data_IF_569691015044
#
_entry.id   IF_569691015044
#
_cell.length_a   1.000
_cell.length_b   1.000
_cell.length_c   1.000
_cell.angle_alpha   90.00
_cell.angle_beta   90.00
_cell.angle_gamma   90.00
#
_symmetry.space_group_name_H-M   'P 1'
#
loop_
_entity.id
_entity.type
_entity.pdbx_description
1 polymer ?
#
# COMPACT_ATOMS: atom_id res chain seq x y z
N UNK A 1 -28.94 -41.49 -22.58
CA UNK A 1 -28.85 -39.90 -22.13
C UNK A 1 -28.44 -39.10 -21.08
N UNK A 2 -28.45 -39.82 -19.76
CA UNK A 2 -28.22 -39.35 -18.65
C UNK A 2 -26.75 -39.03 -18.57
N UNK A 3 -25.88 -39.85 -19.29
CA UNK A 3 -24.16 -39.66 -18.74
C UNK A 3 -23.54 -38.52 -19.65
N UNK A 4 -24.17 -38.42 -20.77
CA UNK A 4 -24.18 -36.72 -21.47
C UNK A 4 -24.26 -35.92 -20.93
N UNK A 5 -25.49 -35.15 -20.58
CA UNK A 5 -25.73 -34.07 -19.56
C UNK A 5 -24.65 -33.76 -18.42
N UNK A 6 -24.59 -35.26 -17.46
CA UNK A 6 -23.69 -34.75 -16.25
C UNK A 6 -22.02 -34.15 -16.43
N UNK A 7 -21.42 -34.58 -18.22
CA UNK A 7 -20.34 -33.95 -18.43
C UNK A 7 -20.07 -32.79 -19.20
N UNK A 8 -21.47 -32.69 -19.54
CA UNK A 8 -21.26 -30.90 -20.66
C UNK A 8 -21.93 -30.00 -19.06
N UNK A 9 -22.20 -30.43 -17.94
CA UNK A 9 -22.58 -29.77 -16.64
C UNK A 9 -20.89 -29.49 -16.14
N UNK A 10 -20.39 -30.71 -15.95
CA UNK A 10 -19.40 -30.87 -15.15
C UNK A 10 -18.13 -29.24 -16.66
N UNK A 11 -18.47 -29.46 -17.43
CA UNK A 11 -17.73 -28.56 -18.07
C UNK A 11 -17.84 -27.11 -17.93
N UNK A 12 -18.85 -27.21 -18.17
CA UNK A 12 -19.77 -25.74 -18.14
C UNK A 12 -19.33 -24.79 -16.93
N UNK A 13 -19.37 -26.05 -15.64
CA UNK A 13 -18.79 -25.00 -14.16
C UNK A 13 -17.24 -24.68 -14.22
N UNK A 14 -16.63 -25.77 -14.89
CA UNK A 14 -15.49 -25.70 -14.76
C UNK A 14 -14.95 -24.69 -15.80
N UNK A 15 -15.72 -24.36 -16.78
CA UNK A 15 -15.68 -22.98 -18.25
C UNK A 15 -15.99 -21.79 -16.93
N UNK A 16 -17.07 -22.16 -16.07
CA UNK A 16 -17.68 -20.73 -15.47
C UNK A 16 -16.58 -20.13 -14.30
N UNK A 17 -15.61 -21.11 -13.45
CA UNK A 17 -14.90 -20.75 -12.50
C UNK A 17 -13.95 -20.48 -13.45
N UNK A 18 -13.21 -20.96 -14.86
CA UNK A 18 -11.62 -20.60 -14.84
C UNK A 18 -12.33 -19.02 -15.87
N UNK A 19 -13.43 -18.66 -16.20
CA UNK A 19 -13.38 -17.39 -16.62
C UNK A 19 -13.95 -16.54 -15.79
N UNK A 20 -14.51 -16.64 -14.89
CA UNK A 20 -14.23 -15.92 -13.77
C UNK A 20 -12.84 -15.76 -12.82
N UNK A 21 -12.29 -16.64 -13.09
CA UNK A 21 -10.65 -16.42 -12.28
C UNK A 21 -9.60 -15.48 -13.44
N UNK A 22 -10.42 -15.75 -14.25
CA UNK A 22 -9.69 -15.16 -16.08
C UNK A 22 -10.08 -13.56 -15.79
N UNK A 23 -11.58 -12.92 -15.64
CA UNK A 23 -12.07 -12.01 -15.35
C UNK A 23 -11.63 -11.29 -14.51
N UNK A 24 -11.03 -11.76 -12.93
CA UNK A 24 -10.82 -11.40 -11.89
C UNK A 24 -9.08 -10.40 -11.65
N UNK A 25 -8.44 -11.41 -12.90
CA UNK A 25 -7.21 -11.39 -13.59
C UNK A 25 -6.99 -10.28 -14.52
N UNK A 26 -8.37 -10.21 -15.70
CA UNK A 26 -8.43 -9.54 -16.69
C UNK A 26 -9.04 -7.95 -16.01
N UNK A 27 -9.93 -7.65 -14.85
CA UNK A 27 -10.10 -6.54 -14.60
C UNK A 27 -8.93 -6.02 -13.81
N UNK A 28 -8.02 -6.20 -13.80
CA UNK A 28 -6.89 -5.49 -13.71
C UNK A 28 -5.78 -4.86 -14.55
N UNK A 29 -6.73 -4.96 -15.78
CA UNK A 29 -6.06 -3.76 -17.07
C UNK A 29 -5.33 -2.23 -17.06
N UNK A 30 -4.24 -2.77 -16.27
CA UNK A 30 -3.69 -1.27 -15.86
C UNK A 30 -2.60 -1.40 -15.01
N UNK A 31 -1.53 -2.37 -15.99
CA UNK A 31 -0.57 -2.73 -14.75
C UNK A 31 0.90 -2.05 -14.94
N UNK A 32 0.87 -0.88 -14.25
CA UNK A 32 2.38 -0.32 -13.80
C UNK A 32 2.94 -1.24 -12.75
N UNK A 33 3.88 -2.13 -13.47
CA UNK A 33 5.00 -2.77 -12.75
C UNK A 33 5.76 -2.14 -12.30
N UNK A 34 6.23 -1.93 -10.92
CA UNK A 34 7.42 -1.17 -10.76
C UNK A 34 8.73 -2.12 -10.76
N UNK A 35 9.94 -2.23 -10.98
CA UNK A 35 10.98 -2.77 -11.42
C UNK A 35 11.88 -2.50 -11.02
N UNK A 36 12.12 -1.42 -10.24
CA UNK A 36 13.39 -1.32 -9.88
C UNK A 36 14.09 -2.12 -8.61
N UNK A 37 15.49 -1.87 -8.29
CA UNK A 37 15.79 -3.05 -7.11
C UNK A 37 15.16 -2.30 -5.75
N UNK A 38 15.07 -3.14 -4.68
CA UNK A 38 15.07 -2.37 -3.27
C UNK A 38 15.34 -3.63 -2.20
N UNK A 39 15.25 -3.27 -1.20
CA UNK A 39 15.48 -3.92 -0.13
C UNK A 39 14.60 -4.24 0.71
N UNK A 40 13.66 -5.12 1.22
CA UNK A 40 13.18 -5.46 2.10
C UNK A 40 13.60 -5.89 3.86
N UNK A 41 13.10 -4.65 4.64
CA UNK A 41 13.53 -5.53 6.14
C UNK A 41 12.04 -4.84 7.02
N UNK A 42 12.08 -6.39 8.48
CA UNK A 42 11.05 -5.63 9.31
C UNK A 42 12.13 -5.34 10.30
N UNK A 43 11.40 -4.01 10.82
CA UNK A 43 11.48 -4.19 12.22
C UNK A 43 9.76 -3.49 13.16
N UNK A 44 10.19 -3.29 14.17
CA UNK A 44 9.13 -2.62 15.20
C UNK A 44 9.29 -1.58 15.71
N UNK A 45 10.84 -1.08 15.48
CA UNK A 45 11.29 0.11 15.83
C UNK A 45 10.39 1.53 15.81
N UNK A 46 10.17 2.55 16.30
CA UNK A 46 9.20 3.69 16.17
C UNK A 46 7.80 3.28 15.58
N UNK A 47 6.91 2.05 15.33
CA UNK A 47 6.06 1.86 15.46
C UNK A 47 4.94 2.42 15.59
N UNK A 48 4.73 2.94 17.34
CA UNK A 48 3.76 3.71 17.48
C UNK A 48 3.81 5.33 17.59
N UNK A 49 5.05 6.22 16.72
CA UNK A 49 5.06 7.06 16.27
C UNK A 49 4.73 6.80 14.67
N UNK A 50 4.97 6.06 14.07
CA UNK A 50 4.16 6.06 12.54
C UNK A 50 3.24 5.72 12.38
N UNK A 51 2.15 5.21 13.25
CA UNK A 51 0.53 4.82 13.54
C UNK A 51 -0.11 5.72 14.61
N UNK A 52 0.52 7.09 15.22
CA UNK A 52 0.16 8.82 15.54
C UNK A 52 -0.20 9.25 14.36
N UNK A 53 1.26 9.47 13.56
CA UNK A 53 1.26 10.11 12.13
C UNK A 53 0.51 9.91 11.25
N UNK A 54 0.41 8.28 11.01
CA UNK A 54 -0.66 7.80 10.18
C UNK A 54 -2.20 8.47 10.55
N UNK A 55 -2.94 8.51 11.78
CA UNK A 55 -3.87 8.92 11.98
C UNK A 55 -4.23 10.54 11.68
N UNK A 56 -3.32 10.97 12.13
CA UNK A 56 -2.83 13.00 11.92
C UNK A 56 -3.15 13.00 10.09
N UNK A 57 -2.59 12.44 10.05
CA UNK A 57 -2.51 12.50 8.51
C UNK A 57 -3.36 12.32 7.33
N UNK A 58 -4.41 11.31 7.96
CA UNK A 58 -5.85 10.83 7.52
C UNK A 58 -6.95 11.80 7.90
N UNK A 59 -6.65 12.18 9.17
CA UNK A 59 -7.39 13.41 9.51
C UNK A 59 -7.65 14.41 8.52
N UNK A 60 -5.50 15.51 9.08
CA UNK A 60 -5.79 16.51 8.69
C UNK A 60 -6.04 16.69 6.90
N UNK A 61 -5.31 15.47 6.15
CA UNK A 61 -4.38 15.55 4.51
C UNK A 61 -5.87 15.18 3.96
N UNK A 62 -6.14 13.62 4.27
CA UNK A 62 -7.40 12.90 3.85
C UNK A 62 -8.31 13.40 4.15
N UNK A 63 -8.42 13.84 5.14
CA UNK A 63 -10.33 14.86 5.69
C UNK A 63 -11.10 13.25 5.83
N UNK A 64 -10.60 12.24 6.50
CA UNK A 64 -11.25 11.37 7.12
C UNK A 64 -11.79 12.03 8.21
N UNK A 65 -12.72 11.95 8.73
CA UNK A 65 -13.86 12.53 9.78
C UNK A 65 -14.50 11.24 11.00
N UNK A 66 -14.92 10.17 10.76
CA UNK A 66 -15.71 9.05 11.32
C UNK A 66 -15.32 7.63 10.70
N UNK A 67 -13.64 7.76 11.52
CA UNK A 67 -12.97 6.25 11.24
C UNK A 67 -12.20 6.28 12.58
N UNK A 68 -11.70 4.78 12.25
CA UNK A 68 -10.90 4.32 13.82
C UNK A 68 -9.44 3.72 13.14
N UNK A 69 -8.08 4.02 13.90
CA UNK A 69 -7.14 3.37 12.98
C UNK A 69 -6.47 2.11 14.32
N UNK A 70 -6.39 1.29 14.40
CA UNK A 70 -6.09 -0.15 14.96
C UNK A 70 -4.77 -0.12 14.39
N UNK A 71 -3.63 -0.82 15.80
CA UNK A 71 -2.79 -1.42 15.42
C UNK A 71 -2.48 -2.48 15.28
N UNK A 72 -2.15 -3.50 14.10
CA UNK A 72 -2.23 -5.20 14.69
C UNK A 72 -1.16 -5.60 14.93
N UNK A 73 -1.13 -6.45 15.98
CA UNK A 73 -0.10 -7.17 16.41
C UNK A 73 0.56 -8.31 15.60
N UNK A 74 1.92 -8.46 15.84
CA UNK A 74 2.53 -9.09 15.27
C UNK A 74 2.91 -10.05 14.72
N UNK A 75 1.02 -11.37 15.02
CA UNK A 75 0.95 -12.16 14.01
C UNK A 75 0.09 -11.80 12.73
N UNK A 76 1.19 -10.61 12.04
CA UNK A 76 0.30 -10.32 10.65
C UNK A 76 0.68 -11.42 10.17
N UNK A 77 -0.62 -11.25 8.95
CA UNK A 77 -0.63 -12.62 7.91
C UNK A 77 -0.19 -12.08 6.39
N UNK A 78 0.68 -10.98 6.71
CA UNK A 78 1.67 -10.24 5.37
C UNK A 78 2.58 -10.93 6.05
N UNK A 79 3.48 -11.44 5.10
CA UNK A 79 4.73 -11.64 4.79
C UNK A 79 5.36 -10.98 3.68
N UNK A 80 7.13 -10.57 4.00
CA UNK A 80 7.75 -9.99 3.10
C UNK A 80 7.83 -10.03 2.11
N UNK A 81 7.27 -11.42 1.27
CA UNK A 81 7.20 -11.40 -0.39
C UNK A 81 5.75 -11.06 -0.55
N UNK A 82 5.09 -11.13 -0.21
CA UNK A 82 3.71 -10.35 -0.63
C UNK A 82 3.70 -8.71 -0.27
N UNK A 83 4.34 -7.84 0.89
CA UNK A 83 4.76 -6.66 0.59
C UNK A 83 5.33 -6.31 -0.54
N UNK A 84 6.33 -7.16 -0.46
CA UNK A 84 7.39 -6.97 -2.09
C UNK A 84 6.33 -6.71 -3.41
N UNK A 85 5.54 -7.68 -3.42
CA UNK A 85 4.32 -7.89 -4.14
C UNK A 85 3.95 -6.71 -4.05
N UNK A 86 3.21 -6.45 -3.31
CA UNK A 86 2.37 -5.26 -2.84
C UNK A 86 2.75 -3.78 -3.93
N UNK A 87 4.47 -4.07 -3.12
CA UNK A 87 4.76 -2.17 -3.27
C UNK A 87 5.24 -2.43 -5.16
N UNK A 88 5.68 -3.66 -4.99
CA UNK A 88 5.80 -3.48 -6.88
C UNK A 88 4.77 -3.30 -7.81
N UNK A 89 3.56 -3.64 -7.32
CA UNK A 89 2.18 -3.28 -8.24
C UNK A 89 1.59 -2.03 -7.76
N UNK A 90 1.32 -0.99 -8.84
CA UNK A 90 1.08 0.40 -8.97
C UNK A 90 -1.05 0.34 -9.14
N UNK A 91 -1.20 -0.15 -8.12
CA UNK A 91 -2.88 -0.16 -8.24
C UNK A 91 -3.70 1.12 -8.80
N UNK A 92 -2.91 1.88 -8.29
CA UNK A 92 -3.27 3.69 -8.36
C UNK A 92 -1.94 3.90 -8.22
N UNK A 93 -2.18 5.12 -9.11
CA UNK A 93 -0.84 6.16 -9.64
C UNK A 93 -0.32 6.64 -8.14
N UNK A 94 -1.16 7.59 -7.44
CA UNK A 94 -0.67 7.96 -5.67
C UNK A 94 -1.50 7.21 -5.18
N UNK A 95 -0.46 6.27 -4.02
CA UNK A 95 -0.91 5.77 -2.24
C UNK A 95 -0.65 5.70 -1.51
N UNK A 96 0.96 6.19 -1.53
CA UNK A 96 2.09 6.14 -0.64
C UNK A 96 1.74 7.64 0.17
N UNK A 97 0.89 7.82 1.43
CA UNK A 97 1.10 9.16 2.14
C UNK A 97 1.91 9.11 3.03
N UNK A 98 2.86 10.14 2.73
CA UNK A 98 4.14 10.72 3.75
C UNK A 98 3.58 10.95 4.32
N UNK A 99 4.43 10.12 6.29
CA UNK A 99 3.92 10.00 7.45
C UNK A 99 5.32 11.60 8.03
N UNK A 100 6.26 11.84 7.58
CA UNK A 100 7.35 12.69 8.11
C UNK A 100 8.52 11.78 7.85
N UNK A 101 9.63 12.29 8.19
CA UNK A 101 10.51 11.76 8.36
C UNK A 101 11.05 10.55 9.47
N UNK A 102 11.94 9.33 8.44
CA UNK A 102 12.07 8.68 9.46
C UNK A 102 12.40 8.32 10.45
N UNK A 103 12.52 7.96 12.45
CA UNK A 103 13.08 7.86 13.32
C UNK A 103 14.06 7.14 13.16
N UNK A 104 15.62 7.65 13.85
CA UNK A 104 16.49 6.73 14.06
C UNK A 104 17.93 7.93 13.06
N UNK A 105 19.15 7.06 12.86
CA UNK A 105 19.98 7.44 12.98
C UNK A 105 20.54 8.15 11.10
N UNK A 106 19.15 7.35 10.65
CA UNK A 106 19.34 7.49 8.52
C UNK A 106 18.57 8.56 8.33
N UNK A 107 19.07 9.13 7.09
CA UNK A 107 17.89 9.95 6.15
C UNK A 107 16.95 9.42 5.62
N UNK A 108 15.95 9.51 5.27
CA UNK A 108 14.78 8.79 4.76
C UNK A 108 13.74 9.18 5.39
N UNK A 109 12.29 9.00 4.92
CA UNK A 109 11.01 9.34 5.34
C UNK A 109 10.00 8.06 5.49
N UNK A 110 8.83 7.98 6.37
CA UNK A 110 8.01 6.92 6.59
C UNK A 110 6.51 7.05 5.78
N UNK A 111 6.34 6.41 4.97
CA UNK A 111 5.11 6.23 4.31
C UNK A 111 3.86 5.18 4.17
N UNK A 112 2.69 5.57 4.83
CA UNK A 112 1.66 4.75 4.73
C UNK A 112 0.91 4.53 3.50
N UNK A 113 0.81 3.05 3.55
CA UNK A 113 -0.15 2.72 2.03
C UNK A 113 -0.54 1.58 2.06
N UNK A 114 -2.38 1.67 1.90
CA UNK A 114 -2.88 0.72 1.66
C UNK A 114 -2.87 -0.48 0.75
N UNK A 115 -2.88 -1.81 1.66
CA UNK A 115 -2.44 -2.87 0.89
C UNK A 115 -3.94 -3.48 0.35
N UNK A 116 -3.65 -4.27 -0.43
CA UNK A 116 -4.91 -4.76 -1.36
C UNK A 116 -5.97 -5.20 -0.27
N UNK A 117 -7.13 -4.97 -0.50
CA UNK A 117 -8.05 -5.34 0.46
C UNK A 117 -8.97 -6.87 0.04
N UNK A 118 -8.52 -7.48 0.79
CA UNK A 118 -9.59 -8.61 1.29
C UNK A 118 -10.95 -8.93 0.62
N UNK A 119 -11.53 -9.66 -0.28
CA UNK A 119 -12.23 -9.26 -0.67
C UNK A 119 -13.74 -9.28 -0.11
N UNK A 120 -14.54 -8.44 0.02
CA UNK A 120 -15.29 -8.10 0.51
C UNK A 120 -15.52 -7.03 2.05
N UNK A 121 -14.07 -6.28 2.11
CA UNK A 121 -13.63 -5.28 3.66
C UNK A 121 -13.00 -4.63 3.00
N UNK A 122 -13.64 -3.79 1.24
CA UNK A 122 -13.24 -2.67 1.06
C UNK A 122 -13.01 -1.54 1.79
N UNK A 123 -14.25 -1.03 2.82
CA UNK A 123 -14.08 -0.14 3.85
C UNK A 123 -13.18 -0.54 5.32
N UNK A 124 -12.37 -1.55 4.91
CA UNK A 124 -11.80 -1.76 6.01
C UNK A 124 -9.72 -1.64 5.61
N UNK A 125 -9.15 -0.92 5.51
CA UNK A 125 -8.04 -0.71 4.83
C UNK A 125 -7.05 -1.13 6.15
N UNK A 126 -5.78 -2.36 5.68
CA UNK A 126 -4.54 -2.60 6.34
C UNK A 126 -3.94 -2.02 5.53
N UNK A 127 -2.97 -0.79 6.33
CA UNK A 127 -1.92 0.04 6.46
C UNK A 127 -0.56 -0.77 6.43
N UNK A 128 -0.01 -0.64 5.40
CA UNK A 128 1.70 -0.28 6.28
C UNK A 128 2.21 0.33 6.13
N UNK A 129 2.78 0.43 7.60
CA UNK A 129 3.92 1.39 7.50
C UNK A 129 5.07 1.42 7.06
N UNK A 130 5.54 1.71 6.00
CA UNK A 130 7.11 1.49 5.62
C UNK A 130 8.37 2.53 5.97
N UNK A 131 9.08 2.73 6.46
CA UNK A 131 10.43 3.92 6.16
C UNK A 131 11.30 3.32 4.97
N UNK A 132 11.01 4.86 4.14
CA UNK A 132 11.82 4.55 2.94
C UNK A 132 13.62 5.03 3.51
N UNK A 133 14.77 4.42 3.66
CA UNK A 133 16.05 5.10 3.67
C UNK A 133 16.63 5.10 2.34
N UNK A 134 17.73 5.97 2.54
CA UNK A 134 18.60 5.64 1.51
C UNK A 134 19.76 4.70 1.69
N UNK A 135 20.59 4.38 0.88
CA UNK A 135 21.77 4.05 1.29
C UNK A 135 22.66 4.04 0.60
N UNK A 136 24.07 4.48 0.62
CA UNK A 136 24.81 4.82 0.10
C UNK A 136 25.23 4.38 -1.46
N UNK A 137 25.50 3.09 -1.46
CA UNK A 137 26.39 2.50 -2.29
C UNK A 137 24.95 1.37 -3.78
N UNK A 138 23.70 1.16 -2.99
CA UNK A 138 23.24 0.46 -4.13
C UNK A 138 21.52 0.90 -4.52
N UNK A 139 20.66 1.00 -3.73
CA UNK A 139 18.96 0.93 -3.78
C UNK A 139 18.45 1.12 -2.23
N UNK A 140 17.57 1.98 -2.88
CA UNK A 140 16.49 2.05 -0.93
C UNK A 140 16.07 1.08 -0.32
N UNK A 141 16.53 0.76 0.57
CA UNK A 141 16.15 -0.16 1.59
C UNK A 141 14.79 0.43 2.26
N UNK A 142 13.57 -0.26 2.29
CA UNK A 142 12.24 -0.24 2.46
C UNK A 142 11.85 -1.10 4.34
N UNK A 143 11.85 -0.48 5.13
CA UNK A 143 11.51 -0.85 6.69
C UNK A 143 9.81 -1.13 6.60
N UNK A 144 9.63 -2.08 6.71
CA UNK A 144 8.14 -2.48 7.11
C UNK A 144 7.99 -2.45 9.41
N UNK A 145 7.64 -1.35 9.51
CA UNK A 145 8.02 -1.09 10.82
C UNK A 145 6.27 -1.74 11.24
N UNK A 146 5.15 -1.62 10.30
CA UNK A 146 3.80 -2.33 11.60
C UNK A 146 2.85 -2.23 10.14
N UNK A 147 1.97 -2.60 11.32
CA UNK A 147 1.07 -2.88 10.49
C UNK A 147 -0.32 -1.81 10.63
N UNK A 148 -0.97 -1.16 10.30
CA UNK A 148 -2.64 -0.42 10.99
C UNK A 148 -3.89 -0.77 10.55
N UNK A 149 -4.83 -1.42 11.04
CA UNK A 149 -6.18 -1.12 10.18
C UNK A 149 -6.74 -0.07 10.73
N UNK A 150 -7.42 0.60 9.95
CA UNK A 150 -8.00 1.49 9.42
C UNK A 150 -9.81 1.53 8.81
N UNK A 151 -10.57 1.44 9.73
CA UNK A 151 -12.28 1.19 9.18
C UNK A 151 -12.57 2.69 9.37
N UNK A 152 -13.02 3.04 8.13
CA UNK A 152 -13.98 4.59 7.88
C UNK A 152 -14.98 4.24 7.82
N UNK A 153 -15.88 4.79 8.99
CA UNK A 153 -17.60 4.00 9.42
C UNK A 153 -18.38 4.91 8.27
N UNK A 154 -18.05 5.82 7.45
CA UNK A 154 -18.84 6.51 6.64
C UNK A 154 -18.34 5.99 5.37
N UNK A 155 -17.58 4.42 5.18
CA UNK A 155 -17.92 3.91 3.90
C UNK A 155 -17.03 4.70 2.63
N UNK A 156 -16.28 6.03 3.06
CA UNK A 156 -15.72 6.51 1.75
C UNK A 156 -14.33 5.19 1.04
N UNK A 157 -14.43 5.80 0.12
CA UNK A 157 -13.49 5.17 -0.87
C UNK A 157 -11.81 6.00 -0.48
N UNK A 158 -11.46 5.18 0.47
CA UNK A 158 -10.06 6.14 1.08
C UNK A 158 -8.52 6.45 -0.21
N UNK A 159 -8.51 5.39 -1.13
CA UNK A 159 -7.75 5.05 -1.97
C UNK A 159 -8.06 6.38 -3.12
N UNK A 160 -9.74 6.63 -3.06
CA UNK A 160 -9.88 7.55 -3.95
C UNK A 160 -10.01 9.13 -3.38
N UNK A 161 -10.28 9.15 -2.13
CA UNK A 161 -9.47 10.44 -1.29
C UNK A 161 -8.13 10.51 -1.63
N UNK A 162 -7.16 9.44 -1.45
CA UNK A 162 -5.51 9.73 -1.75
C UNK A 162 -5.50 10.46 -3.45
N UNK A 163 -5.90 10.25 -4.23
CA UNK A 163 -6.49 10.84 -5.83
C UNK A 163 -6.57 12.03 -5.73
N UNK A 164 -7.46 12.59 -4.31
CA UNK A 164 -7.76 14.12 -4.97
C UNK A 164 -6.78 14.73 -4.30
N UNK A 165 -5.73 14.12 -3.46
CA UNK A 165 -4.45 15.21 -2.64
C UNK A 165 -3.70 15.58 -3.78
N UNK A 166 -3.93 17.16 -3.57
CA UNK A 166 -3.32 17.82 -4.47
C UNK A 166 -1.59 17.50 -4.31
N UNK A 167 -1.12 17.23 -5.87
CA UNK A 167 0.17 16.97 -6.06
C UNK A 167 1.26 18.01 -5.24
N UNK A 168 2.65 17.66 -4.91
CA UNK A 168 3.43 18.61 -3.99
C UNK A 168 3.92 19.92 -5.19
N UNK A 169 3.46 21.10 -4.31
CA UNK A 169 3.97 22.30 -4.51
C UNK A 169 5.31 22.35 -4.88
N UNK A 170 5.88 23.14 -6.23
CA UNK A 170 7.15 23.19 -6.40
C UNK A 170 8.07 22.15 -5.89
N UNK A 171 7.68 21.01 -6.06
CA UNK A 171 8.59 19.68 -6.47
C UNK A 171 9.45 18.87 -4.95
N UNK A 172 8.63 19.67 -3.70
CA UNK A 172 9.34 19.85 -2.31
C UNK A 172 7.91 19.11 -1.55
N UNK A 173 8.37 17.58 -1.57
CA UNK A 173 7.85 16.57 -1.08
C UNK A 173 7.60 16.39 0.52
N UNK A 174 6.48 16.68 1.26
CA UNK A 174 6.19 16.56 2.24
C UNK A 174 5.23 15.98 3.33
N UNK A 175 5.33 16.44 4.21
CA UNK A 175 4.52 15.40 5.40
C UNK A 175 2.83 15.31 4.90
N UNK A 176 2.09 14.22 4.56
CA UNK A 176 0.70 14.46 3.92
C UNK A 176 0.10 14.58 2.80
N UNK A 177 1.47 14.85 1.91
CA UNK A 177 1.66 14.42 0.86
C UNK A 177 0.93 12.94 0.26
N UNK A 178 0.40 12.14 -0.62
CA UNK A 178 0.53 11.31 -1.81
C UNK A 178 1.29 11.02 -2.59
N UNK A 179 2.30 10.19 -2.56
CA UNK A 179 3.66 10.03 -4.03
C UNK A 179 2.67 8.51 -4.50
N UNK A 180 3.75 8.13 -5.87
CA UNK A 180 3.61 7.07 -6.23
C UNK A 180 4.82 6.39 -5.58
N UNK A 181 4.59 4.72 -6.12
CA UNK A 181 6.12 4.33 -6.08
C UNK A 181 7.01 5.02 -6.70
N UNK A 182 7.23 5.15 -7.43
CA UNK A 182 8.29 6.13 -8.75
C UNK A 182 9.09 7.43 -7.64
N UNK A 183 7.77 8.56 -7.44
CA UNK A 183 8.32 9.70 -6.72
C UNK A 183 8.74 8.56 -5.14
N UNK A 184 7.79 7.84 -4.72
CA UNK A 184 8.72 7.27 -3.31
C UNK A 184 10.73 6.97 -3.24
N UNK A 185 10.48 6.61 -4.62
CA UNK A 185 11.76 5.92 -4.91
C UNK A 185 12.65 6.83 -5.25
N UNK A 186 12.31 7.56 -6.01
CA UNK A 186 13.13 9.34 -6.20
C UNK A 186 13.83 10.09 -5.25
N UNK A 187 12.73 10.02 -4.26
CA UNK A 187 13.00 11.19 -2.90
C UNK A 187 13.60 10.19 -2.45
N UNK A 188 13.65 9.04 -2.01
CA UNK A 188 14.69 8.26 -1.34
C UNK A 188 16.21 8.53 -1.82
N UNK A 189 16.16 8.51 -2.68
CA UNK A 189 17.51 8.80 -3.64
C UNK A 189 18.03 10.05 -3.38
N UNK A 190 17.18 11.26 -3.75
CA UNK A 190 17.76 12.72 -3.37
C UNK A 190 17.80 12.70 -2.35
N UNK A 191 17.49 12.21 -1.05
CA UNK A 191 18.29 12.15 0.08
C UNK A 191 19.74 11.94 0.77
N UNK A 192 20.57 11.76 -0.75
CA UNK A 192 21.62 11.63 -0.36
C UNK A 192 22.64 12.65 -0.83
N UNK A 193 21.71 14.11 -1.29
CA UNK A 193 22.69 14.72 -2.46
C UNK A 193 22.37 15.98 -1.54
N UNK A 194 22.09 16.11 0.19
CA UNK A 194 22.43 17.20 0.59
C UNK A 194 23.20 17.01 1.93
#
# INVERSE_FOLDING_TARGET
MHLFMSVFLCFAVTLHVSVQSVLAAAAFSGSNLFIEPFRLLESSDHRGIYFIRLDLHLYRDVHLRNYRVEEIDKSSPLTLRELENQLRHERSLRRFLHLGPAEGNGDGFVVGFPLAPELGLEHDLMFALVAAHSRADDFPVFTLHGLARVTDFDKHDIEGRFGRVPPPFDHVVGAGDVLSMEEVYAETLEHIAL
#
